data_IF_661584400413
#
_entry.id   IF_661584400413
#
_cell.length_a   1.000
_cell.length_b   1.000
_cell.length_c   1.000
_cell.angle_alpha   90.00
_cell.angle_beta   90.00
_cell.angle_gamma   90.00
#
_symmetry.space_group_name_H-M   'P 1'
#
loop_
_entity.id
_entity.type
_entity.pdbx_description
1 polymer ?
#
# COMPACT_ATOMS: atom_id res chain seq x y z
N UNK A 1 -40.12 -94.58 -11.60
CA UNK A 1 -39.30 -93.65 -11.92
C UNK A 1 -38.59 -93.06 -10.44
N UNK A 2 -37.59 -92.93 -9.97
CA UNK A 2 -37.10 -92.50 -9.25
C UNK A 2 -36.92 -91.38 -8.88
N UNK A 3 -37.59 -90.34 -8.10
CA UNK A 3 -37.17 -88.82 -8.62
C UNK A 3 -36.16 -88.46 -7.48
N UNK A 4 -35.30 -87.94 -8.09
CA UNK A 4 -34.01 -87.51 -7.51
C UNK A 4 -34.79 -86.28 -5.94
N UNK A 5 -34.38 -86.98 -4.78
CA UNK A 5 -34.70 -85.74 -3.83
C UNK A 5 -33.86 -84.42 -3.71
N UNK A 6 -33.15 -84.17 -4.46
CA UNK A 6 -32.18 -82.95 -4.49
C UNK A 6 -33.31 -81.81 -5.58
N UNK A 7 -34.28 -82.05 -6.04
CA UNK A 7 -35.09 -81.30 -7.41
C UNK A 7 -34.36 -81.28 -8.25
N UNK A 8 -35.49 -81.00 -9.80
CA UNK A 8 -35.43 -81.15 -10.74
C UNK A 8 -33.82 -80.83 -11.48
N UNK A 9 -33.82 -79.12 -10.53
CA UNK A 9 -32.58 -78.46 -11.22
C UNK A 9 -31.17 -78.92 -10.82
N UNK A 10 -31.11 -79.51 -10.16
CA UNK A 10 -29.51 -80.48 -9.87
C UNK A 10 -29.41 -81.39 -10.97
N UNK A 11 -28.52 -80.82 -11.96
CA UNK A 11 -28.12 -81.84 -13.26
C UNK A 11 -26.55 -81.68 -12.98
N UNK A 12 -26.33 -83.11 -12.16
CA UNK A 12 -25.11 -83.38 -11.93
C UNK A 12 -24.65 -85.05 -11.75
N UNK A 13 -24.03 -85.64 -11.95
CA UNK A 13 -23.89 -87.18 -12.18
C UNK A 13 -23.56 -87.09 -10.79
N UNK A 14 -24.84 -88.59 -10.54
CA UNK A 14 -24.76 -88.53 -8.77
C UNK A 14 -23.28 -89.31 -8.37
N UNK A 15 -22.57 -89.89 -9.32
CA UNK A 15 -21.41 -90.31 -8.74
C UNK A 15 -20.41 -88.98 -8.13
N UNK A 16 -20.46 -88.02 -8.52
CA UNK A 16 -19.88 -86.74 -7.50
C UNK A 16 -20.13 -86.71 -6.20
N UNK A 17 -21.01 -87.33 -5.98
CA UNK A 17 -21.52 -86.87 -4.63
C UNK A 17 -21.46 -88.68 -3.48
N UNK A 18 -22.19 -89.38 -4.36
CA UNK A 18 -22.72 -90.69 -3.78
C UNK A 18 -21.25 -91.56 -4.73
N UNK A 19 -21.54 -92.52 -3.58
CA UNK A 19 -20.51 -93.93 -4.33
C UNK A 19 -21.80 -95.03 -5.03
N UNK A 20 -21.31 -96.28 -5.58
CA UNK A 20 -21.97 -97.47 -5.76
C UNK A 20 -22.44 -98.33 -4.33
N UNK A 21 -21.49 -97.62 -3.36
CA UNK A 21 -21.55 -98.33 -2.39
C UNK A 21 -22.37 -98.03 -1.06
N UNK A 22 -22.57 -96.38 -1.02
CA UNK A 22 -23.17 -95.78 0.02
C UNK A 22 -24.37 -94.38 -1.07
N UNK A 23 -25.48 -93.95 -0.95
CA UNK A 23 -26.05 -93.09 -0.63
C UNK A 23 -25.93 -92.15 0.14
N UNK A 24 -25.01 -92.55 1.05
CA UNK A 24 -24.91 -91.75 2.22
C UNK A 24 -23.24 -90.75 2.02
N UNK A 25 -23.68 -89.16 1.76
CA UNK A 25 -22.06 -88.56 1.24
C UNK A 25 -21.26 -88.61 2.51
N UNK A 26 -19.92 -88.74 1.83
CA UNK A 26 -18.53 -88.54 2.44
C UNK A 26 -18.16 -87.33 2.45
N UNK A 27 -18.26 -86.10 3.24
CA UNK A 27 -17.45 -85.50 3.22
C UNK A 27 -16.21 -84.98 2.76
N UNK A 28 -14.89 -86.01 2.88
CA UNK A 28 -14.10 -86.40 2.73
C UNK A 28 -13.52 -86.56 1.21
N UNK A 29 -14.71 -87.20 0.90
CA UNK A 29 -14.42 -87.12 -0.69
C UNK A 29 -15.17 -86.78 -2.10
N UNK A 30 -15.87 -86.25 -1.48
CA UNK A 30 -16.99 -85.29 -2.17
C UNK A 30 -16.19 -84.10 -3.12
N UNK A 31 -16.08 -84.60 -4.19
CA UNK A 31 -15.97 -83.63 -5.46
C UNK A 31 -16.37 -82.61 -6.16
N UNK A 32 -17.20 -81.73 -5.22
CA UNK A 32 -18.17 -80.89 -6.15
C UNK A 32 -17.52 -79.48 -5.58
N UNK A 33 -17.48 -78.80 -6.60
CA UNK A 33 -16.99 -77.39 -6.57
C UNK A 33 -17.63 -76.29 -6.37
N UNK A 34 -18.02 -75.50 -4.94
CA UNK A 34 -18.58 -74.73 -4.97
C UNK A 34 -17.96 -73.47 -5.93
N UNK A 35 -17.10 -73.23 -6.56
CA UNK A 35 -17.23 -71.94 -7.20
C UNK A 35 -17.22 -71.92 -8.35
N UNK A 36 -17.95 -73.17 -9.22
CA UNK A 36 -18.78 -73.59 -10.22
C UNK A 36 -20.59 -72.88 -9.85
N UNK A 37 -21.09 -72.42 -8.92
CA UNK A 37 -21.79 -71.55 -8.34
C UNK A 37 -22.18 -70.10 -7.98
N UNK A 38 -23.01 -69.24 -7.50
CA UNK A 38 -23.12 -67.96 -7.43
C UNK A 38 -22.64 -67.77 -6.26
N UNK A 39 -21.69 -68.64 -5.37
CA UNK A 39 -21.31 -68.46 -4.27
C UNK A 39 -20.42 -69.18 -3.73
N UNK A 40 -18.85 -68.78 -4.16
CA UNK A 40 -18.05 -69.55 -3.47
C UNK A 40 -17.75 -69.55 -2.00
N UNK A 41 -17.28 -70.63 -1.91
CA UNK A 41 -16.97 -70.52 -0.21
C UNK A 41 -15.54 -70.14 0.33
N UNK A 42 -15.55 -68.43 0.29
CA UNK A 42 -13.89 -68.24 0.57
C UNK A 42 -13.91 -68.15 2.23
N UNK A 43 -12.68 -67.99 2.50
CA UNK A 43 -12.43 -68.16 3.96
C UNK A 43 -12.95 -68.61 4.93
N UNK A 44 -14.17 -68.26 5.80
CA UNK A 44 -14.62 -68.64 7.12
C UNK A 44 -16.02 -69.59 6.41
N UNK A 45 -16.57 -69.42 5.19
CA UNK A 45 -17.64 -69.71 4.64
C UNK A 45 -17.05 -71.19 4.47
N UNK A 46 -15.95 -71.87 4.04
CA UNK A 46 -15.33 -72.46 3.80
C UNK A 46 -14.97 -73.90 4.75
N UNK A 47 -15.66 -73.45 6.10
CA UNK A 47 -15.29 -74.16 6.90
C UNK A 47 -16.92 -74.19 7.76
N UNK A 48 -17.96 -74.12 7.82
CA UNK A 48 -19.22 -73.94 7.77
C UNK A 48 -20.03 -75.20 7.13
N UNK A 49 -20.76 -76.07 8.25
CA UNK A 49 -21.08 -77.14 7.97
C UNK A 49 -22.26 -76.90 6.71
N UNK A 50 -22.02 -78.22 5.51
CA UNK A 50 -23.24 -77.68 4.38
C UNK A 50 -24.66 -77.43 4.99
N UNK A 51 -25.59 -78.21 5.87
CA UNK A 51 -26.44 -78.08 6.71
C UNK A 51 -26.85 -76.52 7.36
N UNK A 52 -25.92 -75.55 7.41
CA UNK A 52 -26.09 -74.69 7.85
C UNK A 52 -26.85 -73.27 6.55
N UNK A 53 -25.83 -73.72 5.56
CA UNK A 53 -26.78 -73.17 4.57
C UNK A 53 -27.80 -74.73 3.62
N UNK A 54 -28.12 -75.11 3.40
CA UNK A 54 -29.05 -76.04 2.59
C UNK A 54 -29.52 -76.93 3.86
N UNK A 55 -30.54 -76.26 3.93
CA UNK A 55 -32.02 -77.02 4.90
C UNK A 55 -32.45 -77.80 4.86
N UNK A 56 -32.08 -77.98 3.13
CA UNK A 56 -33.00 -79.25 2.06
C UNK A 56 -32.11 -79.52 1.64
N UNK A 57 -32.25 -81.02 1.39
CA UNK A 57 -31.66 -81.54 -0.10
C UNK A 57 -31.58 -80.98 -1.05
N UNK A 58 -33.02 -80.14 -1.38
CA UNK A 58 -32.85 -79.36 -2.56
C UNK A 58 -31.85 -77.59 -2.80
N UNK A 59 -30.73 -78.14 -3.18
CA UNK A 59 -29.32 -77.22 -2.81
C UNK A 59 -29.77 -75.78 -3.85
N UNK A 60 -30.49 -75.63 -4.65
CA UNK A 60 -30.68 -74.63 -5.26
C UNK A 60 -31.27 -73.84 -4.48
N UNK A 61 -32.14 -74.02 -3.61
CA UNK A 61 -33.18 -73.08 -2.09
C UNK A 61 -32.60 -72.27 -1.56
N UNK A 62 -30.84 -72.72 -1.64
CA UNK A 62 -30.04 -71.63 -0.26
C UNK A 62 -29.59 -70.14 -1.09
N UNK A 63 -30.18 -68.87 -0.25
CA UNK A 63 -29.67 -67.39 -0.95
C UNK A 63 -28.19 -67.57 -0.80
N UNK A 64 -27.79 -66.56 -1.59
CA UNK A 64 -26.53 -66.25 -1.28
C UNK A 64 -26.60 -64.81 -0.92
N UNK A 65 -27.28 -64.03 -0.39
CA UNK A 65 -27.70 -62.70 0.18
C UNK A 65 -26.67 -63.30 1.78
N UNK A 66 -26.33 -61.90 2.09
CA UNK A 66 -25.65 -61.96 3.36
C UNK A 66 -27.20 -61.89 4.71
N UNK A 67 -27.94 -61.33 4.14
CA UNK A 67 -29.06 -61.27 5.16
C UNK A 67 -29.83 -62.18 5.35
N UNK A 68 -29.83 -63.34 4.48
CA UNK A 68 -30.80 -64.64 4.28
C UNK A 68 -29.80 -65.53 5.59
N UNK A 69 -28.60 -64.87 6.07
CA UNK A 69 -27.88 -66.00 6.98
C UNK A 69 -27.51 -65.22 8.46
N UNK A 70 -27.51 -64.04 7.96
CA UNK A 70 -27.02 -62.89 9.61
C UNK A 70 -27.57 -62.00 9.39
N UNK A 71 -28.00 -62.01 10.30
CA UNK A 71 -28.93 -60.88 11.56
C UNK A 71 -28.61 -59.33 11.26
N UNK A 72 -28.97 -58.07 10.88
CA UNK A 72 -28.28 -57.29 11.01
C UNK A 72 -28.38 -56.54 12.17
N UNK A 73 -27.08 -55.91 12.61
CA UNK A 73 -26.80 -55.34 14.05
C UNK A 73 -26.79 -53.99 14.07
N UNK A 74 -26.79 -53.36 12.82
CA UNK A 74 -26.91 -52.12 12.44
C UNK A 74 -28.68 -51.38 12.56
N UNK A 75 -29.48 -51.92 13.32
CA UNK A 75 -30.27 -51.35 13.26
C UNK A 75 -31.45 -51.51 11.70
N UNK A 76 -30.75 -51.27 10.92
CA UNK A 76 -31.34 -50.86 9.43
C UNK A 76 -30.35 -49.76 9.00
N UNK A 77 -29.31 -49.43 9.61
CA UNK A 77 -28.88 -47.66 9.15
C UNK A 77 -28.06 -47.61 8.50
N UNK A 78 -27.17 -48.96 7.74
CA UNK A 78 -26.08 -48.88 6.88
C UNK A 78 -26.35 -49.60 5.91
N UNK A 79 -27.81 -49.96 5.58
CA UNK A 79 -28.00 -50.80 4.27
C UNK A 79 -27.55 -52.33 4.47
N UNK A 80 -28.22 -52.87 2.72
CA UNK A 80 -28.31 -54.35 3.21
C UNK A 80 -27.03 -54.97 2.38
N UNK A 81 -26.11 -54.04 1.96
CA UNK A 81 -24.75 -54.73 0.97
C UNK A 81 -23.75 -54.56 2.51
N UNK A 82 -23.48 -55.49 2.84
CA UNK A 82 -22.90 -56.13 3.66
C UNK A 82 -21.78 -56.04 3.13
N UNK A 83 -21.17 -56.50 2.52
CA UNK A 83 -19.95 -56.84 1.52
C UNK A 83 -19.23 -55.48 1.53
N UNK A 84 -19.79 -54.08 1.24
CA UNK A 84 -18.94 -52.76 1.28
C UNK A 84 -18.03 -52.60 2.67
N UNK A 85 -18.65 -52.96 4.12
CA UNK A 85 -17.58 -53.30 5.03
C UNK A 85 -16.93 -54.42 5.20
N UNK A 86 -17.80 -55.52 5.52
CA UNK A 86 -17.38 -56.65 5.82
C UNK A 86 -16.86 -58.07 4.64
N UNK A 87 -16.04 -58.90 5.30
CA UNK A 87 -15.85 -59.46 4.57
C UNK A 87 -16.03 -60.71 4.82
N UNK A 88 -16.12 -62.31 3.90
CA UNK A 88 -15.94 -63.71 4.73
C UNK A 88 -15.15 -64.34 5.31
N UNK A 89 -13.96 -63.28 5.65
CA UNK A 89 -13.10 -63.31 6.45
C UNK A 89 -13.61 -63.41 7.67
N UNK A 90 -13.85 -61.94 8.30
CA UNK A 90 -14.31 -61.20 9.39
C UNK A 90 -15.87 -60.28 9.52
N UNK A 91 -16.49 -59.92 10.30
CA UNK A 91 -17.18 -58.82 10.33
C UNK A 91 -16.59 -57.48 10.97
N UNK A 92 -15.65 -58.03 11.33
CA UNK A 92 -14.38 -56.55 11.77
C UNK A 92 -14.11 -55.53 10.85
N UNK A 93 -14.34 -54.60 10.63
CA UNK A 93 -14.20 -53.73 10.05
C UNK A 93 -12.88 -52.84 10.41
N UNK A 94 -12.35 -52.86 9.61
CA UNK A 94 -10.46 -52.22 10.29
C UNK A 94 -10.24 -50.82 9.18
N UNK A 95 -10.94 -50.57 8.58
CA UNK A 95 -10.59 -49.36 7.36
C UNK A 95 -11.79 -48.39 7.38
N UNK A 96 -12.34 -48.04 8.95
CA UNK A 96 -13.16 -47.16 9.25
C UNK A 96 -12.78 -45.90 8.80
N UNK A 97 -11.38 -45.47 9.01
CA UNK A 97 -11.48 -43.87 8.33
C UNK A 97 -11.14 -43.66 6.80
N UNK A 98 -11.16 -44.74 6.32
CA UNK A 98 -10.82 -44.34 4.86
C UNK A 98 -12.47 -44.60 4.29
N UNK A 99 -13.48 -45.26 5.01
CA UNK A 99 -14.63 -45.30 4.44
C UNK A 99 -15.54 -43.75 4.98
N UNK A 100 -14.95 -43.17 6.09
CA UNK A 100 -14.79 -41.66 6.44
C UNK A 100 -14.52 -40.88 5.49
N UNK A 101 -13.43 -40.94 5.01
CA UNK A 101 -13.00 -39.95 3.81
C UNK A 101 -13.81 -39.97 2.46
N UNK A 102 -13.50 -41.19 2.20
CA UNK A 102 -14.84 -41.49 0.75
C UNK A 102 -16.12 -40.93 0.67
N UNK A 103 -16.46 -41.07 2.03
CA UNK A 103 -18.16 -40.60 1.87
C UNK A 103 -18.28 -39.21 2.52
N UNK A 104 -16.87 -38.60 2.15
CA UNK A 104 -16.82 -36.67 2.49
C UNK A 104 -16.59 -35.92 3.80
N UNK A 105 -16.60 -36.96 4.83
CA UNK A 105 -16.02 -36.71 5.78
C UNK A 105 -14.20 -37.41 6.68
N UNK A 106 -13.15 -37.01 6.18
CA UNK A 106 -12.36 -37.69 6.56
C UNK A 106 -11.90 -37.46 8.45
N UNK A 107 -11.68 -38.25 9.12
CA UNK A 107 -11.17 -38.22 10.20
C UNK A 107 -9.95 -38.22 10.42
N UNK A 108 -9.87 -36.10 10.58
CA UNK A 108 -8.73 -35.60 11.00
C UNK A 108 -8.51 -34.52 12.04
N UNK A 109 -6.90 -34.63 12.28
CA UNK A 109 -7.12 -33.41 13.37
C UNK A 109 -7.78 -34.03 14.55
N UNK A 110 -8.84 -33.86 15.74
CA UNK A 110 -9.22 -33.84 16.83
C UNK A 110 -10.58 -34.87 16.48
N UNK A 111 -10.72 -34.76 15.71
CA UNK A 111 -12.18 -35.98 14.79
C UNK A 111 -11.18 -37.61 15.15
N UNK A 112 -10.22 -37.60 15.02
CA UNK A 112 -9.33 -38.91 14.44
C UNK A 112 -9.67 -39.73 15.94
N UNK A 113 -9.45 -38.68 17.11
CA UNK A 113 -9.71 -40.00 18.45
C UNK A 113 -11.13 -39.64 19.13
N UNK A 114 -11.88 -38.92 18.71
CA UNK A 114 -13.49 -39.12 19.07
C UNK A 114 -14.28 -40.71 19.04
N UNK A 115 -14.64 -40.89 20.05
CA UNK A 115 -15.54 -42.08 20.26
C UNK A 115 -16.63 -42.83 18.93
N UNK A 116 -17.04 -42.82 18.19
CA UNK A 116 -18.17 -43.24 17.11
C UNK A 116 -19.49 -42.86 17.76
N UNK A 117 -19.61 -42.61 19.31
CA UNK A 117 -20.60 -42.55 19.69
C UNK A 117 -21.32 -40.49 20.27
N UNK A 118 -19.62 -40.10 20.02
CA UNK A 118 -19.99 -38.48 20.24
C UNK A 118 -20.16 -37.96 19.07
N UNK A 119 -19.78 -38.48 17.67
CA UNK A 119 -20.70 -38.23 16.59
C UNK A 119 -22.20 -38.73 16.24
N UNK A 120 -21.91 -40.34 16.44
CA UNK A 120 -23.28 -40.69 15.68
C UNK A 120 -24.23 -41.28 16.75
N UNK A 121 -24.41 -39.86 17.91
CA UNK A 121 -25.53 -40.00 18.63
C UNK A 121 -27.21 -40.51 18.44
N UNK A 122 -27.03 -41.79 19.41
CA UNK A 122 -28.60 -42.44 19.03
C UNK A 122 -28.85 -43.34 20.20
N UNK A 123 -29.84 -43.81 19.96
CA UNK A 123 -30.21 -44.50 21.25
C UNK A 123 -29.61 -45.85 21.43
N UNK A 124 -28.42 -46.15 20.72
CA UNK A 124 -28.07 -47.78 20.56
C UNK A 124 -26.44 -47.54 19.98
N UNK A 125 -25.43 -48.10 20.81
CA UNK A 125 -23.94 -47.95 19.94
C UNK A 125 -23.74 -48.51 18.49
N UNK A 126 -24.75 -49.33 18.06
CA UNK A 126 -25.29 -49.72 17.16
C UNK A 126 -26.06 -49.32 15.57
N UNK A 127 -26.51 -48.14 16.08
CA UNK A 127 -27.11 -47.23 14.41
C UNK A 127 -26.53 -45.88 14.64
N UNK A 128 -26.08 -45.94 12.85
CA UNK A 128 -24.72 -45.42 12.37
C UNK A 128 -25.89 -44.82 11.58
N UNK A 129 -26.53 -43.36 11.70
CA UNK A 129 -27.09 -43.13 10.72
C UNK A 129 -26.36 -41.64 10.15
N UNK A 130 -26.88 -41.37 8.96
CA UNK A 130 -26.41 -40.12 8.28
C UNK A 130 -26.33 -39.15 8.73
N UNK A 131 -25.35 -38.14 9.60
CA UNK A 131 -24.71 -37.38 9.77
C UNK A 131 -24.16 -36.31 8.75
N UNK A 132 -24.98 -34.88 8.55
CA UNK A 132 -24.29 -34.29 7.40
C UNK A 132 -22.64 -33.81 7.82
N UNK A 133 -21.93 -34.06 6.85
CA UNK A 133 -20.55 -33.38 6.54
C UNK A 133 -20.30 -31.83 7.22
N UNK A 134 -21.23 -31.01 6.70
CA UNK A 134 -20.52 -29.58 7.09
C UNK A 134 -20.39 -29.14 8.48
N UNK A 135 -18.93 -28.63 8.62
CA UNK A 135 -18.88 -28.36 9.80
C UNK A 135 -20.28 -27.52 11.25
N UNK A 136 -20.48 -26.47 10.25
CA UNK A 136 -21.43 -26.12 10.87
C UNK A 136 -22.65 -26.60 11.73
N UNK A 137 -22.90 -27.96 10.94
CA UNK A 137 -24.00 -28.55 11.23
C UNK A 137 -23.65 -29.31 12.80
N UNK A 138 -22.55 -29.40 13.65
CA UNK A 138 -21.95 -29.48 14.78
C UNK A 138 -21.90 -28.32 15.32
N UNK A 139 -20.95 -27.53 14.67
CA UNK A 139 -20.42 -26.34 15.17
C UNK A 139 -20.66 -25.35 15.55
N UNK A 140 -22.05 -24.91 15.27
CA UNK A 140 -22.97 -23.77 15.20
C UNK A 140 -22.82 -23.11 16.89
N UNK A 141 -23.17 -23.78 17.69
CA UNK A 141 -23.05 -23.24 18.62
C UNK A 141 -21.96 -22.20 19.26
N UNK A 142 -20.37 -22.98 18.69
CA UNK A 142 -19.00 -22.75 18.64
C UNK A 142 -18.81 -21.39 17.84
N UNK A 143 -19.45 -21.62 16.79
CA UNK A 143 -19.38 -20.24 15.24
C UNK A 143 -19.93 -19.57 16.28
N UNK A 144 -21.63 -19.27 16.71
CA UNK A 144 -21.96 -18.22 17.56
C UNK A 144 -21.52 -17.69 18.47
N UNK A 145 -21.39 -18.46 19.42
CA UNK A 145 -20.50 -18.04 20.53
C UNK A 145 -18.62 -17.31 21.00
N UNK A 146 -17.92 -17.54 19.49
CA UNK A 146 -16.69 -16.95 19.45
C UNK A 146 -17.13 -15.20 19.65
N UNK A 147 -15.98 -14.74 20.50
CA UNK A 147 -15.86 -13.45 20.19
C UNK A 147 -14.39 -12.86 19.51
N UNK A 148 -13.45 -13.49 19.17
CA UNK A 148 -12.03 -13.08 19.17
C UNK A 148 -11.68 -13.58 17.96
N UNK A 149 -12.33 -13.21 16.32
CA UNK A 149 -13.21 -12.30 16.24
C UNK A 149 -14.81 -13.33 16.67
N UNK A 150 -15.89 -12.24 16.64
CA UNK A 150 -17.26 -12.46 16.94
C UNK A 150 -17.74 -13.05 15.49
N UNK A 151 -18.13 -14.10 14.83
CA UNK A 151 -18.42 -14.66 13.87
C UNK A 151 -19.49 -14.47 13.09
N UNK A 152 -20.47 -14.17 14.45
CA UNK A 152 -22.20 -13.43 13.93
C UNK A 152 -22.00 -11.99 13.36
N UNK A 153 -21.42 -11.23 14.15
CA UNK A 153 -21.41 -9.83 14.42
C UNK A 153 -20.37 -9.28 13.18
N UNK A 154 -19.60 -9.98 12.24
CA UNK A 154 -18.40 -9.99 11.31
C UNK A 154 -19.17 -10.40 10.56
N UNK A 155 -20.49 -11.34 10.56
CA UNK A 155 -20.74 -11.48 9.31
C UNK A 155 -19.83 -12.97 8.29
N UNK A 156 -19.14 -13.58 8.92
CA UNK A 156 -18.23 -14.21 8.85
C UNK A 156 -18.84 -15.48 7.90
N UNK A 157 -17.90 -16.16 6.78
CA UNK A 157 -18.49 -17.27 5.99
C UNK A 157 -19.04 -18.88 6.92
N UNK A 158 -19.57 -19.72 6.96
CA UNK A 158 -19.96 -20.65 7.29
C UNK A 158 -18.87 -22.28 6.89
N UNK A 159 -18.60 -21.84 5.62
CA UNK A 159 -17.54 -22.38 5.40
C UNK A 159 -15.87 -22.18 6.27
N UNK A 160 -16.15 -23.11 7.18
CA UNK A 160 -14.54 -23.00 8.11
C UNK A 160 -13.36 -23.09 8.13
N UNK A 161 -13.07 -23.66 6.81
CA UNK A 161 -11.90 -24.17 6.14
C UNK A 161 -11.61 -22.85 5.82
N UNK A 162 -12.12 -21.87 4.96
CA UNK A 162 -11.33 -20.58 4.73
C UNK A 162 -10.64 -20.00 5.59
N UNK A 163 -10.79 -20.14 7.09
CA UNK A 163 -10.17 -19.59 7.88
C UNK A 163 -9.86 -20.53 8.79
N UNK A 164 -9.99 -22.11 9.35
CA UNK A 164 -9.30 -23.25 10.28
C UNK A 164 -9.14 -24.05 9.37
N UNK A 165 -8.11 -24.76 9.98
CA UNK A 165 -7.69 -26.13 9.78
C UNK A 165 -7.81 -27.03 10.56
N UNK A 166 -8.56 -28.00 9.69
CA UNK A 166 -9.72 -29.55 10.41
C UNK A 166 -8.16 -30.35 10.74
N UNK A 167 -7.30 -30.56 10.15
CA UNK A 167 -5.63 -31.29 10.74
C UNK A 167 -5.11 -30.98 11.42
N UNK A 168 -5.20 -30.28 12.09
CA UNK A 168 -5.18 -29.60 13.46
C UNK A 168 -5.60 -29.86 14.50
N UNK A 169 -4.87 -30.54 15.44
CA UNK A 169 -5.50 -31.23 17.02
C UNK A 169 -5.72 -29.97 17.68
N UNK A 170 -5.85 -28.61 17.51
CA UNK A 170 -6.08 -27.54 18.38
C UNK A 170 -6.81 -26.67 17.29
N UNK A 171 -7.99 -25.71 17.78
CA UNK A 171 -8.93 -25.28 16.59
C UNK A 171 -7.95 -24.05 16.74
N UNK A 172 -7.31 -24.15 15.75
CA UNK A 172 -6.45 -22.31 16.02
C UNK A 172 -6.88 -21.53 14.16
N UNK A 173 -6.95 -20.41 14.22
CA UNK A 173 -6.62 -19.94 12.79
C UNK A 173 -5.65 -20.28 12.10
N UNK A 174 -5.80 -20.81 10.83
CA UNK A 174 -4.63 -20.87 9.63
C UNK A 174 -4.02 -19.55 9.56
N UNK A 175 -2.77 -19.88 9.33
CA UNK A 175 -1.80 -18.68 8.83
C UNK A 175 -2.05 -18.16 7.52
N UNK A 176 -2.91 -16.62 7.80
CA UNK A 176 -2.98 -15.74 7.28
C UNK A 176 -2.10 -15.10 6.46
N UNK A 177 -1.29 -15.66 4.98
CA UNK A 177 -0.33 -14.67 4.83
C UNK A 177 -0.58 -13.64 4.40
N UNK A 178 -0.31 -12.18 4.77
CA UNK A 178 -0.34 -10.73 4.30
C UNK A 178 0.85 -10.36 4.13
N UNK A 179 2.14 -10.86 3.58
CA UNK A 179 3.42 -10.41 2.98
C UNK A 179 3.46 -9.28 1.66
N UNK A 180 2.16 -9.81 1.13
CA UNK A 180 1.84 -8.66 0.19
C UNK A 180 1.38 -7.06 0.35
N UNK A 181 0.34 -7.04 1.46
CA UNK A 181 0.30 -6.21 2.21
C UNK A 181 0.63 -6.00 3.92
N UNK A 182 1.60 -6.06 4.48
CA UNK A 182 1.64 -6.07 5.34
C UNK A 182 1.09 -5.56 7.10
N UNK A 183 0.37 -5.69 7.83
CA UNK A 183 -0.13 -5.12 8.72
C UNK A 183 0.78 -4.93 9.63
N UNK A 184 1.17 -3.71 9.85
CA UNK A 184 1.88 -2.92 10.30
C UNK A 184 1.44 -1.65 10.65
N UNK A 185 1.93 -1.42 11.69
CA UNK A 185 1.61 0.26 12.60
C UNK A 185 -0.08 0.67 12.30
N UNK A 186 -0.27 1.65 11.17
CA UNK A 186 -1.31 1.92 11.43
C UNK A 186 -1.95 1.18 10.39
N UNK A 187 -1.63 0.31 9.71
CA UNK A 187 -2.65 -1.07 9.15
C UNK A 187 -2.58 -2.70 9.85
N UNK A 188 -2.26 -2.20 11.02
CA UNK A 188 -2.52 -3.49 11.98
C UNK A 188 -3.31 -3.48 12.65
N UNK A 189 -4.52 -3.93 11.49
CA UNK A 189 -6.24 -3.49 12.26
C UNK A 189 -6.29 -4.89 12.84
N UNK A 190 -7.03 -4.78 14.02
CA UNK A 190 -7.93 -5.90 14.41
C UNK A 190 -8.65 -6.39 13.70
N UNK A 191 -9.85 -5.64 13.30
CA UNK A 191 -11.07 -5.96 12.79
C UNK A 191 -10.80 -6.48 11.14
N UNK A 192 -10.64 -7.46 10.51
CA UNK A 192 -10.46 -8.13 9.34
C UNK A 192 -11.56 -7.42 8.00
N UNK A 193 -12.71 -6.71 8.65
CA UNK A 193 -13.80 -6.36 7.68
C UNK A 193 -13.51 -5.31 7.28
N UNK A 194 -12.32 -4.39 8.23
CA UNK A 194 -12.20 -2.92 7.38
C UNK A 194 -11.15 -3.04 6.37
N UNK A 195 -10.55 -3.86 5.97
CA UNK A 195 -10.00 -4.34 4.89
C UNK A 195 -10.75 -5.58 3.90
N UNK A 196 -11.19 -6.37 4.69
CA UNK A 196 -12.09 -7.86 4.21
C UNK A 196 -14.11 -7.43 3.86
N UNK A 197 -14.16 -6.31 3.33
CA UNK A 197 -15.64 -5.77 2.87
C UNK A 197 -16.15 -6.88 2.11
N UNK A 198 -15.99 -8.12 1.22
CA UNK A 198 -16.68 -8.72 0.87
C UNK A 198 -17.10 -10.10 1.73
N UNK A 199 -17.48 -10.85 1.05
CA UNK A 199 -17.69 -12.24 1.56
C UNK A 199 -16.46 -13.17 0.81
N UNK A 200 -15.51 -13.06 0.16
CA UNK A 200 -14.16 -13.46 -0.46
C UNK A 200 -13.10 -12.43 0.04
N UNK A 201 -12.16 -12.96 0.80
CA UNK A 201 -11.21 -12.43 1.48
C UNK A 201 -10.41 -12.39 0.28
N UNK A 202 -9.96 -12.68 -0.85
CA UNK A 202 -8.65 -12.37 -1.89
C UNK A 202 -9.65 -10.70 -2.22
N UNK A 203 -10.58 -10.28 -2.64
CA UNK A 203 -11.26 -9.17 -2.81
C UNK A 203 -10.87 -7.95 -2.63
N UNK A 204 -10.23 -8.18 -1.29
CA UNK A 204 -9.75 -7.09 -0.96
C UNK A 204 -8.34 -6.16 -1.63
N UNK A 205 -8.80 -4.86 -2.15
CA UNK A 205 -7.17 -4.30 -2.86
C UNK A 205 -6.13 -3.99 -1.90
N UNK A 206 -5.22 -4.23 -2.33
CA UNK A 206 -3.83 -3.84 -1.94
C UNK A 206 -3.35 -2.24 -1.96
N UNK A 207 -4.26 -1.66 -3.08
CA UNK A 207 -4.05 -0.49 -3.78
C UNK A 207 -4.48 0.90 -2.31
N UNK A 208 -3.89 1.53 -2.22
CA UNK A 208 -3.49 2.62 -0.99
C UNK A 208 -4.76 3.85 -1.36
N UNK A 209 -5.21 3.68 -2.44
CA UNK A 209 -6.02 5.03 -2.86
C UNK A 209 -7.34 3.72 -2.55
N UNK A 210 -7.67 2.58 -2.69
CA UNK A 210 -8.79 2.45 -2.33
C UNK A 210 -10.10 2.55 -1.04
N UNK A 211 -8.76 2.75 -0.06
CA UNK A 211 -9.09 2.99 1.36
C UNK A 211 -8.94 4.66 1.31
N UNK A 212 -7.77 4.95 1.31
CA UNK A 212 -7.58 6.39 1.25
C UNK A 212 -7.85 7.38 -0.32
N UNK A 213 -8.84 7.27 -0.99
CA UNK A 213 -9.09 8.19 -1.89
C UNK A 213 -9.53 9.81 -1.45
N UNK A 214 -10.74 9.52 -0.90
CA UNK A 214 -11.18 10.47 -0.16
C UNK A 214 -9.70 11.83 0.80
N UNK A 215 -8.96 10.87 1.48
CA UNK A 215 -8.01 11.94 2.08
C UNK A 215 -6.70 12.35 1.14
N UNK A 216 -6.64 11.45 -0.03
CA UNK A 216 -6.21 12.20 -1.20
C UNK A 216 -6.57 13.34 -1.71
N UNK A 217 -7.85 13.44 -2.04
CA UNK A 217 -9.02 14.44 -2.69
C UNK A 217 -8.67 15.68 -1.91
N UNK A 218 -9.04 15.07 -0.56
CA UNK A 218 -9.26 16.60 0.71
C UNK A 218 -8.30 16.74 1.24
N UNK A 219 -6.80 16.44 0.85
CA UNK A 219 -5.57 17.67 1.20
C UNK A 219 -5.36 18.23 0.19
N UNK A 220 -4.47 19.29 1.16
CA UNK A 220 -4.83 20.79 0.84
C UNK A 220 -2.83 21.35 0.80
N UNK A 221 -2.15 21.08 1.45
CA UNK A 221 -0.80 20.38 1.35
C UNK A 221 -0.14 19.57 1.09
N UNK A 222 0.56 18.96 0.09
CA UNK A 222 0.31 19.74 -1.30
C UNK A 222 -0.74 19.24 -1.18
N UNK A 223 -2.01 20.00 -2.68
CA UNK A 223 -2.94 19.59 -2.61
C UNK A 223 -3.00 18.71 -4.05
N UNK A 224 -3.35 17.04 -3.47
CA UNK A 224 -3.01 16.16 -4.64
C UNK A 224 -3.56 16.28 -5.69
N UNK A 225 -4.73 16.93 -5.70
CA UNK A 225 -5.94 16.84 -7.16
C UNK A 225 -5.34 18.10 -7.44
N UNK A 226 -4.93 19.07 -7.38
CA UNK A 226 -4.29 19.84 -8.52
C UNK A 226 -3.44 19.66 -8.95
N UNK A 227 -1.74 19.31 -8.36
CA UNK A 227 -1.12 18.76 -8.79
C UNK A 227 -1.40 17.58 -10.03
N UNK A 228 -2.45 16.79 -10.17
CA UNK A 228 -2.53 15.47 -10.53
C UNK A 228 -1.42 14.65 -10.48
N UNK A 229 -1.21 14.79 -9.06
CA UNK A 229 -0.24 13.12 -8.23
C UNK A 229 -0.69 11.93 -8.68
N UNK A 230 -0.14 11.20 -9.25
CA UNK A 230 -0.39 9.65 -9.28
C UNK A 230 -0.67 9.48 -7.87
N UNK A 231 -1.27 8.23 -7.84
CA UNK A 231 -2.44 7.21 -6.60
C UNK A 231 -1.48 6.22 -6.29
N UNK A 232 -0.51 5.74 -6.86
CA UNK A 232 0.78 5.32 -6.84
C UNK A 232 1.75 6.18 -4.97
N UNK A 233 1.17 5.63 -4.18
CA UNK A 233 1.39 6.45 -2.90
C UNK A 233 2.80 6.19 -2.36
N UNK A 234 3.24 4.66 -2.67
CA UNK A 234 4.52 4.59 -2.53
C UNK A 234 5.85 5.23 -3.18
N UNK A 235 5.88 6.42 -4.25
CA UNK A 235 6.36 7.18 -4.57
C UNK A 235 6.58 8.13 -3.91
N UNK A 236 6.17 8.48 -2.62
CA UNK A 236 6.09 9.44 -2.23
C UNK A 236 5.82 9.68 -0.54
N UNK A 237 5.12 8.43 -0.46
CA UNK A 237 4.59 7.98 1.21
C UNK A 237 4.99 6.60 2.14
N UNK A 238 5.42 6.21 2.58
CA UNK A 238 5.73 5.29 3.75
C UNK A 238 5.06 4.64 4.66
N UNK A 239 4.78 3.47 4.58
CA UNK A 239 3.52 3.10 5.81
C UNK A 239 3.98 3.53 7.24
N UNK A 240 5.10 3.81 7.40
CA UNK A 240 5.47 4.66 8.61
C UNK A 240 4.79 5.35 9.74
N UNK A 241 5.17 5.28 10.52
CA UNK A 241 3.77 5.99 11.43
C UNK A 241 4.13 8.00 11.02
N UNK A 242 2.93 8.27 11.01
CA UNK A 242 2.78 9.59 11.12
C UNK A 242 2.96 9.99 9.52
N UNK A 243 2.80 8.97 8.63
CA UNK A 243 2.59 9.29 6.85
C UNK A 243 3.62 10.79 6.63
N UNK A 244 4.71 10.75 7.08
CA UNK A 244 5.76 11.56 6.46
C UNK A 244 5.45 11.56 4.94
N UNK A 245 5.44 12.62 4.44
CA UNK A 245 5.71 12.99 2.57
C UNK A 245 7.49 12.37 2.73
N UNK A 246 8.03 12.00 1.38
CA UNK A 246 9.60 11.80 1.36
C UNK A 246 10.16 13.41 1.42
N UNK A 247 11.21 13.71 2.11
CA UNK A 247 11.56 14.57 1.73
C UNK A 247 12.16 15.52 0.18
N UNK A 248 11.52 16.85 0.22
CA UNK A 248 12.65 17.09 -1.07
C UNK A 248 13.11 17.84 -0.84
N UNK A 249 14.23 17.36 -1.81
CA UNK A 249 15.85 17.83 -1.33
C UNK A 249 15.65 19.54 -2.88
N UNK A 250 15.94 20.85 -1.54
CA UNK A 250 16.10 21.96 -2.49
C UNK A 250 17.53 22.46 -2.66
N UNK A 251 18.43 21.25 -2.45
CA UNK A 251 19.75 22.21 -2.35
C UNK A 251 20.25 22.96 -3.65
N UNK A 252 19.91 22.62 -4.78
CA UNK A 252 20.04 23.18 -5.64
C UNK A 252 19.39 24.60 -6.00
N UNK A 253 18.17 24.94 -5.63
CA UNK A 253 17.59 26.28 -5.47
C UNK A 253 16.67 26.38 -4.17
N UNK A 254 18.05 27.09 -3.48
CA UNK A 254 17.35 27.25 -1.57
C UNK A 254 16.42 28.04 -1.59
N UNK A 255 15.62 27.78 -1.04
CA UNK A 255 14.02 28.23 -0.33
C UNK A 255 14.26 29.40 0.32
N UNK A 256 15.19 30.21 0.15
CA UNK A 256 15.22 31.55 1.01
C UNK A 256 14.81 32.77 1.17
N UNK A 257 13.89 33.17 1.78
CA UNK A 257 13.67 34.15 1.76
C UNK A 257 11.87 34.66 0.80
N UNK A 258 12.45 35.37 -0.03
CA UNK A 258 11.55 36.01 -1.35
C UNK A 258 10.72 34.58 -1.81
N UNK A 259 11.96 33.61 -2.07
CA UNK A 259 11.61 32.32 -2.48
C UNK A 259 10.90 30.98 -1.51
N UNK A 260 10.98 31.39 0.04
CA UNK A 260 10.20 30.61 0.65
C UNK A 260 8.38 30.52 -0.03
N UNK A 261 8.70 29.63 -0.49
CA UNK A 261 6.71 29.68 -0.90
C UNK A 261 6.77 28.46 -0.65
N UNK A 262 5.46 28.74 0.05
CA UNK A 262 4.77 27.42 0.60
C UNK A 262 3.31 26.77 -0.42
N UNK A 263 3.64 27.44 -1.27
CA UNK A 263 3.12 26.67 -2.52
C UNK A 263 3.24 26.24 -3.87
N UNK A 264 3.92 24.95 -3.84
CA UNK A 264 4.91 24.21 -4.84
C UNK A 264 4.08 24.76 -6.04
N UNK A 265 2.98 24.81 -6.56
CA UNK A 265 2.69 25.25 -7.91
C UNK A 265 3.50 26.42 -8.57
N UNK A 266 3.25 27.84 -7.26
CA UNK A 266 3.87 28.77 -7.72
C UNK A 266 5.58 28.80 -8.56
N UNK A 267 6.44 27.20 -8.30
CA UNK A 267 7.09 26.86 -8.78
C UNK A 267 6.98 25.77 -9.98
N UNK A 268 6.23 25.08 -9.55
CA UNK A 268 6.27 23.68 -10.18
C UNK A 268 5.16 23.56 -11.24
N UNK A 269 4.50 25.10 -11.64
CA UNK A 269 3.23 25.21 -12.22
C UNK A 269 2.99 24.00 -13.96
N UNK A 270 4.49 24.58 -14.13
CA UNK A 270 4.59 23.18 -15.69
C UNK A 270 4.92 22.30 -15.83
N UNK A 271 5.48 21.55 -14.37
CA UNK A 271 6.27 20.52 -14.98
C UNK A 271 5.45 19.37 -14.11
N UNK A 272 4.58 18.13 -14.93
CA UNK A 272 4.16 17.26 -14.15
C UNK A 272 4.28 16.18 -13.16
N UNK A 273 6.02 16.13 -13.36
CA UNK A 273 6.67 15.59 -12.14
C UNK A 273 8.01 16.62 -11.33
N UNK A 274 7.59 17.33 -11.05
CA UNK A 274 8.18 18.88 -10.57
C UNK A 274 9.79 18.31 -11.15
N UNK A 275 10.10 17.88 -11.92
CA UNK A 275 11.40 17.55 -12.06
C UNK A 275 12.27 18.21 -13.09
N UNK A 276 11.55 19.83 -13.56
CA UNK A 276 11.92 20.50 -14.77
C UNK A 276 11.80 22.12 -14.48
N UNK A 277 11.35 22.32 -12.99
CA UNK A 277 11.43 24.13 -12.48
C UNK A 277 12.32 24.64 -13.09
N UNK A 278 12.20 25.57 -14.25
CA UNK A 278 12.97 26.51 -14.57
C UNK A 278 13.63 27.29 -13.31
N UNK A 279 15.10 27.47 -13.25
CA UNK A 279 16.26 28.09 -12.11
C UNK A 279 16.53 29.48 -12.30
N UNK A 280 16.41 29.77 -13.45
CA UNK A 280 16.82 30.86 -14.27
C UNK A 280 15.59 32.13 -13.66
N UNK A 281 16.12 33.09 -13.53
CA UNK A 281 15.41 34.31 -12.39
C UNK A 281 14.39 34.96 -13.93
N UNK A 282 15.07 35.28 -14.85
CA UNK A 282 14.41 36.21 -15.59
C UNK A 282 13.18 35.26 -16.31
N UNK A 283 13.03 33.89 -16.36
CA UNK A 283 11.52 32.97 -16.69
C UNK A 283 10.57 33.14 -15.62
N UNK A 284 10.97 33.49 -14.41
CA UNK A 284 9.97 33.66 -13.45
C UNK A 284 9.68 35.55 -13.28
N UNK A 285 11.10 35.95 -13.10
CA UNK A 285 10.53 37.27 -12.97
C UNK A 285 10.72 38.53 -14.52
N UNK A 286 10.51 37.44 -15.33
CA UNK A 286 10.31 38.81 -16.48
C UNK A 286 9.96 40.39 -16.72
N UNK A 287 8.82 39.86 -16.14
CA UNK A 287 7.84 41.29 -16.00
C UNK A 287 8.43 42.39 -14.97
N UNK A 288 8.92 41.94 -13.88
CA UNK A 288 9.89 42.85 -13.14
C UNK A 288 10.67 43.56 -13.57
N UNK A 289 11.90 42.75 -14.18
CA UNK A 289 13.05 42.94 -15.10
C UNK A 289 12.27 44.06 -15.94
N UNK A 290 10.78 44.04 -17.22
CA UNK A 290 10.77 44.89 -17.73
C UNK A 290 10.11 45.84 -17.23
N UNK A 291 9.93 46.09 -16.16
CA UNK A 291 8.98 47.13 -15.34
C UNK A 291 9.52 48.27 -14.22
N UNK A 292 10.92 47.61 -14.50
CA UNK A 292 11.90 48.16 -13.79
C UNK A 292 12.29 49.28 -13.95
N UNK A 293 12.31 50.97 -12.96
CA UNK A 293 12.54 51.98 -13.85
C UNK A 293 13.71 53.04 -13.42
N UNK A 294 14.34 52.24 -11.87
CA UNK A 294 15.21 52.69 -11.58
C UNK A 294 16.12 51.82 -11.27
N UNK A 295 17.36 51.69 -11.95
CA UNK A 295 18.05 52.00 -13.14
C UNK A 295 16.60 51.27 -14.27
N UNK A 296 16.21 51.82 -15.50
CA UNK A 296 15.55 50.65 -16.26
C UNK A 296 16.12 50.11 -17.15
N UNK A 297 15.80 48.55 -16.69
CA UNK A 297 16.83 47.60 -17.37
C UNK A 297 16.85 47.55 -19.36
N UNK A 298 15.73 47.60 -19.32
CA UNK A 298 15.13 47.51 -20.76
C UNK A 298 16.13 48.77 -21.82
N UNK A 299 15.61 49.83 -21.33
CA UNK A 299 16.50 51.03 -22.18
C UNK A 299 17.46 50.91 -21.69
N UNK A 300 18.43 50.52 -20.89
CA UNK A 300 19.91 50.22 -20.30
C UNK A 300 20.60 49.30 -21.22
N UNK A 301 19.35 48.12 -21.57
CA UNK A 301 19.99 47.25 -22.22
C UNK A 301 20.57 45.94 -20.62
N UNK A 302 20.64 46.05 -19.97
CA UNK A 302 21.11 45.10 -18.69
C UNK A 302 21.18 43.76 -19.17
N UNK A 303 21.80 42.79 -18.79
CA UNK A 303 21.86 41.37 -19.09
C UNK A 303 20.30 40.58 -18.21
N UNK A 304 20.17 39.79 -18.86
CA UNK A 304 19.13 38.68 -17.94
C UNK A 304 19.68 37.78 -16.66
N UNK A 305 20.62 37.60 -17.00
CA UNK A 305 21.89 37.21 -15.71
C UNK A 305 21.56 37.61 -14.52
N UNK A 306 20.77 38.14 -14.12
CA UNK A 306 20.48 38.91 -12.45
C UNK A 306 21.39 38.63 -11.50
N UNK A 307 21.85 37.14 -11.08
CA UNK A 307 23.14 36.78 -10.32
C UNK A 307 24.65 37.40 -10.07
N UNK A 308 24.47 38.20 -11.23
CA UNK A 308 25.74 39.16 -11.67
C UNK A 308 25.38 40.24 -10.68
N UNK A 309 24.04 41.06 -10.82
CA UNK A 309 23.88 42.40 -10.02
C UNK A 309 23.20 42.26 -8.70
N UNK A 310 22.11 41.03 -8.28
CA UNK A 310 21.58 40.97 -7.64
C UNK A 310 21.53 39.68 -6.31
N UNK A 311 21.63 39.34 -4.97
CA UNK A 311 21.31 38.63 -4.61
C UNK A 311 20.53 37.87 -3.72
N UNK A 312 19.87 36.63 -3.73
CA UNK A 312 18.58 36.29 -3.08
C UNK A 312 18.52 36.10 -1.65
N UNK A 313 19.90 36.29 -1.20
CA UNK A 313 20.23 36.44 0.38
C UNK A 313 20.60 37.03 0.81
N UNK A 314 20.23 38.50 2.14
CA UNK A 314 19.44 38.04 2.41
C UNK A 314 18.41 38.78 1.97
N UNK A 315 18.49 39.28 0.52
CA UNK A 315 17.35 39.53 -0.46
C UNK A 315 17.41 40.25 -1.52
N UNK A 316 16.21 40.52 -2.34
CA UNK A 316 16.72 41.09 -3.42
C UNK A 316 17.42 42.34 -3.55
N UNK A 317 18.81 42.66 -3.63
CA UNK A 317 19.79 44.21 -3.44
C UNK A 317 20.17 44.27 -4.08
N UNK A 318 20.14 45.54 -5.17
CA UNK A 318 21.48 45.53 -6.24
C UNK A 318 23.47 45.61 -5.39
N UNK A 319 24.02 44.97 -6.54
CA UNK A 319 25.19 45.31 -6.42
C UNK A 319 25.91 46.16 -6.02
N UNK A 320 27.23 46.43 -5.69
CA UNK A 320 27.35 47.74 -5.52
C UNK A 320 28.00 48.39 -7.13
N UNK A 321 27.62 49.84 -7.33
CA UNK A 321 28.02 50.44 -8.82
C UNK A 321 29.12 51.26 -8.61
N UNK A 322 30.01 50.67 -9.24
CA UNK A 322 31.24 51.97 -9.16
C UNK A 322 30.93 53.19 -9.21
N UNK A 323 31.26 54.25 -8.60
CA UNK A 323 31.21 55.47 -9.13
C UNK A 323 32.59 56.26 -8.37
N UNK A 324 33.79 55.65 -9.07
CA UNK A 324 35.22 56.70 -8.91
C UNK A 324 35.50 57.05 -9.69
N UNK A 325 34.20 57.89 -10.78
CA UNK A 325 34.89 59.14 -11.11
C UNK A 325 34.12 60.24 -10.62
N UNK A 326 33.28 60.27 -9.99
CA UNK A 326 32.13 61.05 -8.87
C UNK A 326 31.89 60.07 -7.55
N UNK A 327 32.41 61.01 -6.94
CA UNK A 327 32.23 59.62 -5.43
C UNK A 327 31.26 60.01 -4.89
N UNK A 328 30.08 59.40 -4.32
CA UNK A 328 28.85 59.33 -3.68
C UNK A 328 29.39 59.69 -1.72
N UNK A 329 29.44 60.77 -2.06
CA UNK A 329 29.65 61.56 -0.25
C UNK A 329 29.32 62.41 0.05
N UNK A 330 28.35 62.12 1.21
CA UNK A 330 27.25 63.23 1.79
C UNK A 330 26.56 63.29 1.38
N UNK A 331 26.19 64.62 0.88
CA UNK A 331 25.19 64.86 0.34
C UNK A 331 24.64 64.67 -1.30
N UNK A 332 25.94 63.79 -2.07
CA UNK A 332 25.73 63.38 -3.29
C UNK A 332 25.25 61.96 -3.10
N UNK A 333 25.56 61.47 -1.89
CA UNK A 333 24.86 60.03 -1.80
C UNK A 333 23.49 59.31 -1.89
N UNK A 334 22.75 59.84 -3.07
CA UNK A 334 21.43 59.88 -2.61
C UNK A 334 20.79 58.67 -3.11
N UNK A 335 19.77 57.84 -2.54
CA UNK A 335 19.15 56.86 -2.70
C UNK A 335 18.75 56.29 -4.30
N UNK A 336 17.79 57.84 -4.57
CA UNK A 336 17.68 57.80 -6.05
C UNK A 336 18.41 58.28 -6.92
N UNK A 337 18.67 57.21 -7.80
CA UNK A 337 19.65 57.25 -9.23
C UNK A 337 19.56 58.78 -10.36
N UNK A 338 18.00 58.75 -10.52
CA UNK A 338 17.18 59.43 -11.21
C UNK A 338 17.52 60.97 -10.96
N UNK A 339 18.05 61.32 -9.75
CA UNK A 339 18.49 63.08 -9.09
C UNK A 339 19.55 63.38 -10.14
N UNK A 340 20.65 62.27 -10.33
CA UNK A 340 22.11 62.77 -11.00
C UNK A 340 21.84 62.10 -12.48
N UNK A 341 21.66 60.88 -12.63
CA UNK A 341 20.95 60.40 -14.23
C UNK A 341 19.56 61.00 -14.49
N UNK A 342 19.67 62.03 -15.04
CA UNK A 342 18.63 62.93 -15.36
C UNK A 342 17.65 62.03 -17.08
N UNK A 343 18.74 61.21 -17.58
CA UNK A 343 18.51 60.81 -19.01
C UNK A 343 17.74 59.30 -19.16
N UNK A 344 17.23 58.77 -19.99
CA UNK A 344 17.36 57.12 -18.91
C UNK A 344 18.95 56.71 -20.23
N UNK A 345 20.18 56.87 -20.49
CA UNK A 345 21.22 56.46 -20.58
C UNK A 345 22.22 57.40 -19.41
N UNK A 346 22.33 55.99 -18.19
CA UNK A 346 22.90 56.50 -17.30
C UNK A 346 24.61 56.85 -17.17
N UNK A 347 25.02 57.25 -18.39
CA UNK A 347 26.51 57.49 -18.66
C UNK A 347 26.59 59.15 -18.74
N UNK A 348 25.44 59.70 -19.38
CA UNK A 348 25.35 61.19 -19.77
C UNK A 348 25.28 61.85 -18.38
N UNK A 349 25.33 61.48 -16.93
CA UNK A 349 25.41 62.03 -15.94
C UNK A 349 26.69 63.27 -15.90
N UNK A 350 26.24 64.48 -16.09
CA UNK A 350 27.64 65.12 -16.23
C UNK A 350 28.25 65.55 -14.75
N UNK A 351 29.56 65.45 -14.30
CA UNK A 351 30.16 65.62 -13.33
C UNK A 351 30.06 66.46 -12.73
N UNK A 352 30.00 67.85 -13.47
CA UNK A 352 30.78 69.74 -13.35
C UNK A 352 29.14 69.71 -12.43
N UNK A 353 29.89 70.58 -11.50
CA UNK A 353 29.31 71.22 -10.19
C UNK A 353 28.00 71.84 -10.84
N UNK A 354 28.08 72.71 -11.74
CA UNK A 354 28.07 73.93 -12.35
C UNK A 354 26.38 73.21 -13.36
N UNK A 355 26.36 71.93 -13.39
CA UNK A 355 25.14 71.41 -14.29
C UNK A 355 24.08 70.76 -12.99
N UNK A 356 24.31 71.03 -12.08
CA UNK A 356 23.15 71.12 -11.02
C UNK A 356 23.47 72.23 -10.11
N UNK A 357 24.09 73.27 -9.89
CA UNK A 357 24.51 73.72 -8.98
C UNK A 357 24.75 75.53 -9.71
N UNK A 358 24.51 75.52 -10.78
CA UNK A 358 24.15 76.92 -11.50
C UNK A 358 23.55 78.32 -11.00
N UNK A 359 22.26 77.65 -10.37
CA UNK A 359 21.12 78.56 -9.68
C UNK A 359 21.73 78.85 -8.57
N UNK A 360 22.78 78.22 -7.53
CA UNK A 360 23.72 78.25 -6.30
C UNK A 360 24.16 79.40 -6.55
N UNK A 361 24.90 78.77 -7.68
CA UNK A 361 26.80 79.55 -8.07
C UNK A 361 26.40 81.24 -8.53
N UNK A 362 24.64 81.08 -9.59
CA UNK A 362 24.22 82.86 -10.05
C UNK A 362 23.95 83.60 -8.56
N UNK A 363 23.09 82.89 -7.18
CA UNK A 363 22.36 83.53 -5.97
C UNK A 363 23.58 84.04 -5.08
N UNK A 364 24.49 83.18 -5.55
CA UNK A 364 25.81 83.37 -3.99
C UNK A 364 26.09 85.12 -4.31
N UNK A 365 26.01 85.34 -2.80
CA UNK A 365 26.19 86.95 -2.56
C UNK A 365 27.25 87.20 -1.76
N UNK A 366 27.93 86.23 -1.45
CA UNK A 366 29.19 86.52 -0.90
C UNK A 366 30.27 85.39 -0.40
N UNK A 367 31.35 85.63 -1.28
CA UNK A 367 31.73 86.40 -1.85
C UNK A 367 30.55 86.17 -3.39
N UNK A 368 30.00 87.36 -4.20
CA UNK A 368 29.39 87.49 -5.35
C UNK A 368 30.12 86.52 -6.60
N UNK A 369 29.79 85.46 -6.75
CA UNK A 369 30.68 84.51 -7.84
C UNK A 369 30.66 85.15 -9.41
N UNK A 370 29.64 85.64 -9.45
CA UNK A 370 29.35 85.83 -11.00
C UNK A 370 29.63 87.46 -11.07
N UNK A 371 29.49 88.18 -9.70
CA UNK A 371 30.59 89.74 -9.95
C UNK A 371 31.83 90.02 -9.89
N UNK A 372 32.19 88.70 -9.20
CA UNK A 372 33.84 88.56 -9.02
C UNK A 372 34.65 87.66 -9.89
N UNK A 373 33.61 87.42 -11.12
CA UNK A 373 34.17 86.39 -12.30
C UNK A 373 34.97 84.91 -12.05
N UNK A 374 34.36 84.43 -10.97
CA UNK A 374 34.76 83.45 -10.41
C UNK A 374 34.61 81.93 -11.76
N UNK A 375 35.45 80.40 -11.59
CA UNK A 375 35.42 79.70 -12.53
C UNK A 375 34.35 78.45 -11.88
N UNK A 376 33.79 78.32 -13.02
CA UNK A 376 32.72 76.90 -12.58
C UNK A 376 33.56 75.95 -12.52
N UNK A 377 34.90 75.83 -12.20
CA UNK A 377 35.35 74.60 -11.45
C UNK A 377 35.39 74.63 -10.01
N UNK A 378 34.08 74.43 -9.60
CA UNK A 378 33.90 74.28 -7.80
C UNK A 378 35.11 73.94 -6.95
N UNK A 379 35.45 72.09 -7.14
CA UNK A 379 36.45 72.07 -6.42
C UNK A 379 38.04 72.94 -6.59
N UNK A 380 38.46 73.34 -7.38
CA UNK A 380 39.62 74.38 -7.28
C UNK A 380 39.01 75.52 -6.36
N UNK A 381 37.78 75.67 -5.35
CA UNK A 381 37.77 76.83 -4.14
C UNK A 381 36.84 75.85 -3.00
N UNK A 382 36.45 74.68 -3.43
CA UNK A 382 35.40 74.08 -2.43
C UNK A 382 35.97 73.23 -1.49
N UNK A 383 35.47 72.11 -1.09
CA UNK A 383 35.74 70.83 -0.73
C UNK A 383 34.05 70.16 -0.49
N UNK A 384 33.77 68.73 -0.95
CA UNK A 384 32.63 67.94 -0.46
C UNK A 384 32.72 67.28 0.55
N UNK A 385 34.00 67.14 1.21
CA UNK A 385 34.22 66.47 2.33
C UNK A 385 34.52 67.18 4.06
N UNK A 386 34.02 67.03 4.72
CA UNK A 386 32.73 67.06 5.47
C UNK A 386 32.00 67.25 4.90
N UNK A 387 31.87 68.08 3.88
CA UNK A 387 30.43 68.82 3.45
C UNK A 387 31.12 70.47 2.72
N UNK A 388 29.73 70.83 2.18
CA UNK A 388 30.78 72.12 1.02
C UNK A 388 30.89 73.05 1.84
N UNK A 389 32.54 73.54 1.63
CA UNK A 389 32.95 74.22 2.45
C UNK A 389 34.18 74.93 1.78
N UNK A 390 34.36 76.49 1.97
CA UNK A 390 35.05 77.06 0.94
C UNK A 390 36.49 76.91 1.46
N UNK A 391 37.73 76.98 0.39
CA UNK A 391 39.15 76.80 0.72
C UNK A 391 39.33 78.09 1.48
N UNK A 392 40.26 77.94 2.47
CA UNK A 392 40.89 78.96 3.05
C UNK A 392 41.64 79.73 2.39
N UNK A 393 41.45 81.19 2.24
CA UNK A 393 42.45 81.94 1.72
C UNK A 393 43.61 82.39 2.75
N UNK A 394 44.61 81.98 2.83
CA UNK A 394 46.19 82.32 2.88
C UNK A 394 46.41 83.99 2.94
N UNK A 395 46.20 85.00 3.49
CA UNK A 395 46.30 86.14 3.45
C UNK A 395 47.93 86.21 4.01
N UNK A 396 48.63 85.71 4.20
CA UNK A 396 50.01 85.76 4.98
C UNK A 396 51.10 86.62 4.29
N UNK A 397 50.80 86.92 2.68
CA UNK A 397 51.25 87.80 1.82
C UNK A 397 51.11 88.79 1.75
N UNK A 398 49.84 89.18 2.43
CA UNK A 398 49.20 90.78 1.70
C UNK A 398 48.54 90.24 3.10
N UNK A 399 48.55 91.22 4.40
CA UNK A 399 48.22 91.16 5.47
C UNK A 399 46.68 92.29 5.63
N UNK A 400 45.40 92.05 5.89
CA UNK A 400 44.28 92.97 5.47
C UNK A 400 44.36 93.75 6.41
N UNK A 401 45.10 94.69 6.92
CA UNK A 401 45.28 96.17 7.75
C UNK A 401 44.98 97.28 7.77
N UNK A 402 44.55 97.98 8.51
CA UNK A 402 43.87 99.38 8.40
C UNK A 402 42.69 99.48 7.39
N UNK A 403 43.11 100.62 6.80
CA UNK A 403 41.66 100.62 5.49
C UNK A 403 41.41 99.95 4.47
N UNK A 404 42.44 98.09 4.44
CA UNK A 404 42.04 97.25 3.80
C UNK A 404 41.57 96.11 4.24
N UNK A 405 40.94 96.22 5.44
CA UNK A 405 40.36 95.44 6.61
C UNK A 405 38.56 95.28 5.93
N UNK A 406 38.36 94.54 4.64
CA UNK A 406 37.21 94.56 4.11
C UNK A 406 36.55 93.25 5.06
N UNK A 407 35.68 93.37 5.81
CA UNK A 407 34.98 92.60 6.29
C UNK A 407 34.52 91.54 6.06
N UNK A 408 34.30 91.49 4.46
CA UNK A 408 33.46 90.29 3.71
C UNK A 408 34.71 90.10 2.45
N UNK A 409 35.78 89.16 2.70
CA UNK A 409 36.52 88.54 2.05
C UNK A 409 36.43 86.96 2.21
#
# INVERSE_FOLDING_TARGET
MAQSPHGDALKIDCVKCHTSESWKVNLKTISFDHNSTGFALNESHSKTDCVECHKTLVFNQASNQCASCHTDLHNATVGNDCARCHTPKSWVVTNIPELHEENGFPLVGSHKTLNCIECHKSETNLRFDRIGNECINCHRETFNNAQNPNHVTGNYSTNCIECHNPQLKEWTPSNFNHDFFPLTQGHNIGDCNQCHTTNNFTDASPDCVSCHQTTFNNTVNPKHADAAFDTDCKVCHTTNPGWKPATFDHNFFPLTKGHDVQNCNACHATTPNYATTPTDCVTCHQTDFNNTSNPNHLVNNFPTDCATCHTTNPGWTPSTFNHTFFPLTQGHNLPDCKTCHTTNNFTDASPDCVSCHQTTYNNTTNPNHVAAGFPTDCMACHTTNPGWTPATFDHTNFPLTLGHNIADC
#
